data_IF_060415827804
#
_entry.id   IF_060415827804
#
_cell.length_a   1.000
_cell.length_b   1.000
_cell.length_c   1.000
_cell.angle_alpha   90.00
_cell.angle_beta   90.00
_cell.angle_gamma   90.00
#
_symmetry.space_group_name_H-M   'P 1'
#
loop_
_entity.id
_entity.type
_entity.pdbx_description
1 polymer ?
#
# COMPACT_ATOMS: atom_id res chain seq x y z
N UNK A 1 -15.22 9.96 -13.44
CA UNK A 1 -14.32 9.07 -12.44
C UNK A 1 -13.11 8.72 -12.74
N UNK A 2 -12.14 9.13 -13.23
CA UNK A 2 -11.57 7.65 -13.96
C UNK A 2 -10.40 6.94 -12.91
N UNK A 3 -9.80 5.83 -13.90
CA UNK A 3 -9.17 5.23 -12.74
C UNK A 3 -7.73 6.20 -11.86
N UNK A 4 -7.27 7.19 -12.12
CA UNK A 4 -6.41 7.98 -11.46
C UNK A 4 -6.96 8.18 -10.24
N UNK A 5 -7.71 9.22 -11.02
CA UNK A 5 -8.91 10.03 -9.29
C UNK A 5 -9.04 8.96 -8.45
N UNK A 6 -9.98 7.58 -8.89
CA UNK A 6 -10.23 6.84 -8.45
C UNK A 6 -9.03 6.30 -7.05
N UNK A 7 -7.81 5.97 -7.85
CA UNK A 7 -6.77 5.26 -7.00
C UNK A 7 -6.25 6.43 -5.90
N UNK A 8 -6.45 7.77 -6.37
CA UNK A 8 -6.17 8.82 -5.38
C UNK A 8 -7.01 9.08 -4.33
N UNK A 9 -8.33 9.08 -4.43
CA UNK A 9 -9.42 8.58 -3.27
C UNK A 9 -9.53 7.73 -2.43
N UNK A 10 -8.74 6.29 -3.20
CA UNK A 10 -8.80 5.23 -2.40
C UNK A 10 -7.51 5.58 -1.70
N UNK A 11 -6.47 6.11 -1.59
CA UNK A 11 -5.39 5.71 -0.99
C UNK A 11 -5.59 6.96 0.25
N UNK A 12 -6.77 8.25 -0.03
CA UNK A 12 -6.24 8.61 1.52
C UNK A 12 -6.89 8.23 2.73
N UNK A 13 -6.28 8.85 3.58
CA UNK A 13 -5.67 10.72 3.77
C UNK A 13 -3.66 10.13 3.26
N UNK A 14 -3.16 8.95 2.58
CA UNK A 14 -1.92 9.20 2.78
C UNK A 14 -1.88 9.77 1.15
N UNK A 15 -0.79 10.58 1.34
CA UNK A 15 -0.37 11.55 0.10
C UNK A 15 0.75 11.03 -0.71
N UNK A 16 -0.26 10.70 -1.90
CA UNK A 16 0.43 9.55 -3.37
C UNK A 16 0.92 10.66 -4.56
N UNK A 17 2.19 10.66 -4.84
CA UNK A 17 2.35 11.14 -6.25
C UNK A 17 1.42 10.61 -6.97
N UNK A 18 0.86 11.11 -8.02
CA UNK A 18 0.06 10.72 -9.23
C UNK A 18 1.72 10.55 -10.19
N UNK A 19 2.74 10.40 -10.38
CA UNK A 19 3.41 9.92 -11.02
C UNK A 19 3.38 8.08 -10.42
N UNK A 20 3.14 8.39 -9.15
CA UNK A 20 3.37 6.61 -8.28
C UNK A 20 1.93 5.73 -8.43
N UNK A 21 0.87 7.06 -8.62
CA UNK A 21 -0.46 6.11 -8.87
C UNK A 21 -0.52 5.54 -10.19
N UNK A 22 -0.35 6.43 -11.30
CA UNK A 22 -0.09 6.16 -12.83
C UNK A 22 0.92 4.87 -12.85
N UNK A 23 2.54 5.17 -12.58
CA UNK A 23 3.35 3.96 -12.46
C UNK A 23 2.52 2.28 -12.26
N UNK A 24 1.66 2.65 -11.05
CA UNK A 24 0.81 1.12 -10.89
C UNK A 24 -0.11 1.03 -11.48
N UNK A 25 -1.61 1.79 -12.46
CA UNK A 25 -2.27 1.23 -12.73
C UNK A 25 -1.62 0.82 -14.17
N UNK A 26 -0.59 1.57 -14.76
CA UNK A 26 0.44 0.89 -16.09
C UNK A 26 1.08 -0.52 -15.68
N UNK A 27 1.02 -0.91 -14.28
CA UNK A 27 1.96 -2.41 -13.93
C UNK A 27 0.53 -3.63 -14.10
N UNK A 28 -0.87 -2.77 -14.00
CA UNK A 28 -2.07 -3.11 -14.06
C UNK A 28 -2.88 -3.18 -15.06
N UNK A 29 -1.96 -2.98 -15.97
CA UNK A 29 -2.39 -2.53 -17.63
C UNK A 29 -3.91 -1.98 -17.43
N UNK A 30 -3.48 -1.09 -16.73
CA UNK A 30 -4.66 0.04 -16.93
C UNK A 30 -4.70 1.13 -17.07
N UNK A 31 -5.41 1.79 -18.24
CA UNK A 31 -5.07 3.78 -18.70
C UNK A 31 -5.67 4.42 -17.88
N UNK A 32 -4.53 5.54 -17.25
CA UNK A 32 -5.02 6.38 -16.07
C UNK A 32 -6.11 7.16 -16.51
N UNK A 33 -6.07 7.45 -17.51
CA UNK A 33 -7.60 8.37 -18.21
C UNK A 33 -8.83 7.51 -18.41
N UNK A 34 -8.27 6.37 -18.12
CA UNK A 34 -9.69 5.94 -18.72
C UNK A 34 -10.90 5.71 -17.60
N UNK A 35 -11.86 5.19 -17.90
CA UNK A 35 -13.56 5.40 -17.01
C UNK A 35 -12.99 4.13 -15.90
N UNK A 36 -13.62 4.88 -14.71
CA UNK A 36 -13.37 3.66 -13.54
C UNK A 36 -13.96 2.52 -13.98
N UNK A 37 -13.10 1.53 -14.16
CA UNK A 37 -12.95 0.03 -14.59
C UNK A 37 -13.80 -0.73 -13.15
N UNK A 38 -13.47 -1.11 -12.17
CA UNK A 38 -13.45 -1.95 -10.90
C UNK A 38 -13.30 -1.78 -9.83
N UNK A 39 -13.71 -1.62 -8.79
CA UNK A 39 -13.53 -1.46 -7.50
C UNK A 39 -12.02 -2.17 -6.92
N UNK A 40 -12.26 -3.39 -7.10
CA UNK A 40 -11.40 -4.26 -6.45
C UNK A 40 -10.00 -4.25 -7.36
N UNK A 41 -10.15 -3.58 -8.87
CA UNK A 41 -8.37 -3.03 -9.11
C UNK A 41 -7.94 -2.13 -8.79
N UNK A 42 -8.87 -1.26 -8.19
CA UNK A 42 -8.27 0.26 -7.66
C UNK A 42 -7.77 -0.26 -6.37
N UNK A 43 -8.69 -1.04 -5.57
CA UNK A 43 -8.30 -1.25 -4.10
C UNK A 43 -6.94 -2.64 -4.42
N UNK A 44 -6.88 -3.06 -5.23
CA UNK A 44 -5.17 -3.85 -5.52
C UNK A 44 -4.28 -2.71 -5.44
N UNK A 45 -4.68 -1.94 -6.58
CA UNK A 45 -3.68 -1.37 -7.03
C UNK A 45 -2.51 0.15 -5.74
N UNK A 46 -4.22 0.11 -4.85
CA UNK A 46 -4.20 1.23 -3.25
C UNK A 46 -3.35 0.32 -2.52
N UNK A 47 -3.23 -1.28 -2.20
CA UNK A 47 -3.11 -1.59 -1.40
C UNK A 47 -1.29 -1.78 -1.92
N UNK A 48 -1.01 -1.96 -3.46
CA UNK A 48 0.22 -2.00 -3.34
C UNK A 48 1.33 -0.99 -3.18
N UNK A 49 0.55 0.61 -3.62
CA UNK A 49 1.20 1.68 -3.13
C UNK A 49 0.99 1.53 -1.61
N UNK A 50 0.24 1.27 -0.64
CA UNK A 50 0.53 1.67 0.85
C UNK A 50 1.52 0.77 1.32
N UNK A 51 1.36 -0.34 0.70
CA UNK A 51 2.41 -1.66 1.08
C UNK A 51 4.02 -1.10 1.16
N UNK A 52 4.55 -0.10 0.33
CA UNK A 52 5.43 0.46 -0.10
C UNK A 52 5.87 1.23 0.92
N UNK A 53 4.47 1.87 1.03
CA UNK A 53 5.10 2.72 2.81
C UNK A 53 5.19 2.18 3.64
N UNK A 54 4.98 0.83 4.15
CA UNK A 54 4.86 -0.06 5.37
C UNK A 54 6.41 -0.60 4.91
N UNK A 55 6.88 -1.03 4.03
CA UNK A 55 8.42 -1.30 3.81
C UNK A 55 9.27 -0.06 4.31
N UNK A 56 8.87 1.09 3.15
CA UNK A 56 10.10 2.14 3.43
C UNK A 56 9.72 2.61 4.95
N UNK A 57 9.00 2.65 5.68
CA UNK A 57 8.75 2.26 7.26
C UNK A 57 9.62 1.26 8.11
N UNK A 58 9.58 -0.08 7.60
CA UNK A 58 10.28 -0.77 8.21
C UNK A 58 11.96 -0.92 7.89
N UNK A 59 12.31 0.25 6.47
CA UNK A 59 13.94 0.37 6.85
C UNK A 59 14.13 1.77 7.36
N UNK A 60 13.80 2.50 8.43
CA UNK A 60 13.69 3.24 9.26
C UNK A 60 15.60 2.96 10.19
N UNK A 61 16.59 2.44 9.47
CA UNK A 61 17.52 2.96 9.37
C UNK A 61 17.75 4.43 9.18
N UNK A 62 18.33 5.06 9.98
CA UNK A 62 19.09 6.35 10.25
C UNK A 62 17.56 7.37 10.74
N UNK A 63 17.58 7.91 11.76
CA UNK A 63 17.44 9.19 12.43
C UNK A 63 16.48 9.99 11.99
N UNK A 64 15.49 10.13 10.77
CA UNK A 64 14.42 10.80 10.48
C UNK A 64 12.73 9.94 10.19
N UNK A 65 12.17 9.44 11.84
CA UNK A 65 11.10 9.13 11.58
C UNK A 65 10.17 10.26 10.43
N UNK A 66 9.83 9.50 9.75
CA UNK A 66 8.02 10.32 9.61
C UNK A 66 7.35 9.00 9.88
N UNK A 67 6.79 9.36 10.97
CA UNK A 67 5.44 8.57 12.02
C UNK A 67 4.64 8.18 11.47
N UNK A 68 4.86 7.82 10.09
CA UNK A 68 3.49 6.82 9.51
C UNK A 68 3.02 5.85 11.01
N UNK A 69 1.54 5.90 11.00
CA UNK A 69 0.84 5.05 12.23
C UNK A 69 1.31 3.81 11.43
N UNK A 70 2.40 2.84 11.80
CA UNK A 70 2.43 1.54 11.07
C UNK A 70 1.43 0.72 11.16
N UNK A 71 0.15 0.56 12.48
CA UNK A 71 -0.52 -0.32 12.46
C UNK A 71 -1.78 0.41 11.66
N UNK A 72 -2.14 1.43 11.85
CA UNK A 72 -3.25 2.15 11.04
C UNK A 72 -2.33 1.94 9.42
N UNK A 73 -1.51 1.69 8.88
CA UNK A 73 -1.18 1.39 7.44
C UNK A 73 -1.78 0.18 7.48
N UNK A 74 -1.35 -0.89 8.56
CA UNK A 74 -1.80 -2.70 8.64
C UNK A 74 -3.12 -2.73 8.34
N UNK A 75 -4.18 -1.61 8.89
CA UNK A 75 -5.32 -1.97 8.83
C UNK A 75 -5.75 -1.47 7.74
N UNK A 76 -5.44 -0.25 7.21
CA UNK A 76 -6.03 0.03 5.97
C UNK A 76 -5.40 -0.75 4.94
N UNK A 77 -4.29 -1.40 4.52
CA UNK A 77 -3.84 -2.60 3.59
C UNK A 77 -5.27 -3.79 3.87
N UNK A 78 -5.76 -4.20 5.12
CA UNK A 78 -6.67 -5.64 5.48
C UNK A 78 -7.28 -4.81 5.09
N UNK A 79 -8.12 -3.90 5.33
CA UNK A 79 -9.54 -3.27 4.55
C UNK A 79 -9.72 -3.17 3.27
N UNK A 80 -8.44 -2.89 2.55
CA UNK A 80 -8.25 -2.96 0.88
C UNK A 80 -8.00 -3.71 0.76
N UNK A 81 -7.59 -5.24 1.44
CA UNK A 81 -7.35 -6.57 0.73
C UNK A 81 -8.42 -7.21 0.68
N UNK A 82 -9.34 -6.63 1.47
CA UNK A 82 -10.67 -7.16 1.96
C UNK A 82 -11.77 -6.87 0.96
N UNK A 83 -11.69 -5.74 0.16
CA UNK A 83 -12.45 -5.36 -1.08
C UNK A 83 -11.69 -5.69 -2.17
N UNK A 84 -10.35 -5.74 -2.33
CA UNK A 84 -10.06 -6.79 -3.57
C UNK A 84 -10.22 -8.02 -3.50
N UNK A 85 -10.64 -8.94 -2.33
CA UNK A 85 -10.54 -10.19 -2.23
C UNK A 85 -9.09 -10.96 -2.40
N UNK A 86 -8.23 -10.05 -1.56
CA UNK A 86 -6.75 -10.36 -1.56
C UNK A 86 -6.30 -11.02 -0.03
N UNK A 87 -5.69 -11.60 0.08
CA UNK A 87 -5.41 -12.21 1.21
C UNK A 87 -4.05 -10.91 1.71
N UNK A 88 -4.22 -10.08 2.96
CA UNK A 88 -3.62 -9.15 3.47
C UNK A 88 -2.28 -9.82 4.56
N UNK A 89 -2.47 -11.18 4.70
CA UNK A 89 -1.34 -11.68 5.39
C UNK A 89 0.02 -11.15 4.63
N UNK A 90 -0.13 -11.27 3.11
CA UNK A 90 0.96 -11.36 1.94
C UNK A 90 1.54 -9.43 2.39
N UNK A 91 1.05 -9.09 2.72
CA UNK A 91 1.87 -7.54 2.58
C UNK A 91 1.97 -7.21 4.04
N UNK A 92 0.95 -7.82 5.14
CA UNK A 92 1.20 -7.04 6.55
C UNK A 92 2.56 -8.30 7.38
N UNK A 93 2.54 -9.31 6.59
CA UNK A 93 3.76 -10.16 7.28
C UNK A 93 5.16 -9.83 7.33
N UNK A 94 5.49 -9.08 8.15
CA UNK A 94 6.89 -9.30 8.52
C UNK A 94 7.04 -10.31 9.25
N UNK A 95 7.87 -11.04 8.99
CA UNK A 95 8.33 -11.93 9.63
C UNK A 95 9.38 -11.50 10.58
N UNK A 96 8.48 -11.62 11.90
CA UNK A 96 9.78 -11.41 13.08
C UNK A 96 10.31 -12.62 13.12
N UNK A 97 11.62 -12.53 12.46
CA UNK A 97 12.95 -13.43 12.63
C UNK A 97 13.17 -12.70 14.31
N UNK A 98 12.36 -13.69 15.48
CA UNK A 98 12.17 -13.70 16.53
C UNK A 98 14.03 -13.90 16.73
N UNK A 99 14.59 -12.51 17.19
CA UNK A 99 15.61 -12.31 17.53
C UNK A 99 16.27 -13.64 18.40
N UNK A 100 17.32 -14.16 17.63
CA UNK A 100 17.72 -15.48 18.38
C UNK A 100 18.82 -14.86 19.50
N UNK A 101 18.94 -13.69 19.17
CA UNK A 101 20.15 -13.06 20.61
C UNK A 101 20.03 -13.64 21.77
N UNK A 102 19.69 -14.84 22.16
CA UNK A 102 19.68 -15.93 23.61
C UNK A 102 21.28 -15.68 23.47
N UNK A 103 22.26 -14.81 24.89
CA UNK A 103 23.21 -14.86 25.55
C UNK A 103 24.95 -15.49 24.81
N UNK A 104 24.96 -14.22 24.88
CA UNK A 104 26.93 -14.85 25.71
C UNK A 104 27.46 -13.02 25.72
#
# INVERSE_FOLDING_TARGET
>A
MTNLEALLAECEPYTVSTKQAEKVLIDLELQPEEEYSSEKVIAKAAVNIISRFLSLNSETEGGFSQNYDTDGLKTRIRALCQTAGLDASRYVYQSTISDGSKHW
#
